data_IF_397120693963
#
_entry.id   IF_397120693963
#
_cell.length_a   1.000
_cell.length_b   1.000
_cell.length_c   1.000
_cell.angle_alpha   90.00
_cell.angle_beta   90.00
_cell.angle_gamma   90.00
#
_symmetry.space_group_name_H-M   'P 1'
#
loop_
_entity.id
_entity.type
_entity.pdbx_description
1 polymer ?
#
# COMPACT_ATOMS: atom_id res chain seq x y z
N UNK A 1 21.22 10.66 7.96
CA UNK A 1 19.84 9.52 8.50
C UNK A 1 19.44 8.79 7.65
N UNK A 2 20.15 7.39 8.56
CA UNK A 2 19.50 6.28 7.54
C UNK A 2 18.32 5.99 7.38
N UNK A 3 17.31 6.30 6.71
CA UNK A 3 15.72 5.97 6.37
C UNK A 3 15.70 4.31 6.96
N UNK A 4 15.10 3.91 7.54
CA UNK A 4 14.67 2.85 7.64
C UNK A 4 13.48 2.33 7.47
N UNK A 5 13.56 2.34 6.30
CA UNK A 5 12.33 2.41 5.03
C UNK A 5 11.66 0.97 5.78
N UNK A 6 10.53 0.95 6.36
CA UNK A 6 10.14 -0.84 6.85
C UNK A 6 9.76 -1.46 5.40
N UNK A 7 10.21 -1.87 5.36
CA UNK A 7 10.25 -3.28 3.78
C UNK A 7 8.90 -4.37 4.29
N UNK A 8 7.57 -3.35 3.59
CA UNK A 8 6.49 -4.22 3.26
C UNK A 8 6.94 -5.69 2.32
N UNK A 9 6.62 -7.18 2.41
CA UNK A 9 6.97 -8.12 1.69
C UNK A 9 5.50 -7.93 1.08
N UNK A 10 6.08 -8.39 -0.22
CA UNK A 10 4.55 -8.01 -1.54
C UNK A 10 3.63 -9.01 -0.83
N UNK A 11 3.81 -9.96 -0.30
CA UNK A 11 2.60 -10.93 0.33
C UNK A 11 1.83 -9.96 1.32
N UNK A 12 2.30 -8.90 2.13
CA UNK A 12 1.77 -8.15 2.99
C UNK A 12 1.08 -6.90 2.31
N UNK A 13 1.53 -6.42 1.23
CA UNK A 13 1.10 -5.41 0.19
C UNK A 13 -0.19 -5.99 -0.37
N UNK A 14 -0.41 -6.74 -0.92
CA UNK A 14 -1.18 -7.43 -1.40
C UNK A 14 -2.27 -7.98 -0.58
N UNK A 15 -2.17 -8.29 0.59
CA UNK A 15 -2.92 -8.72 1.44
C UNK A 15 -4.17 -7.14 1.54
N UNK A 16 -2.82 -6.01 1.94
CA UNK A 16 -3.41 -4.80 2.71
C UNK A 16 -4.48 -4.19 1.43
N UNK A 17 -4.18 -4.48 -0.16
CA UNK A 17 -4.79 -4.33 -1.31
C UNK A 17 -6.10 -5.16 -1.56
N UNK A 18 -6.02 -6.39 -0.92
CA UNK A 18 -7.18 -7.00 -1.02
C UNK A 18 -8.47 -6.53 -0.12
N UNK A 19 -8.22 -6.47 1.51
CA UNK A 19 -8.70 -5.65 2.53
C UNK A 19 -9.19 -4.40 2.06
N UNK A 20 -8.26 -3.48 1.11
CA UNK A 20 -9.38 -2.56 1.09
C UNK A 20 -9.82 -2.75 -0.38
N UNK A 21 -9.95 -3.56 -1.18
CA UNK A 21 -11.03 -3.90 -2.42
C UNK A 21 -11.91 -4.50 -1.63
N UNK A 22 -11.78 -5.34 -0.51
CA UNK A 22 -13.17 -6.06 0.62
C UNK A 22 -13.92 -4.42 1.00
N UNK A 23 -13.49 -3.47 1.17
CA UNK A 23 -14.58 -2.20 1.52
C UNK A 23 -13.73 -2.06 2.92
N UNK A 24 -12.48 -2.06 3.80
CA UNK A 24 -11.91 -1.23 4.16
C UNK A 24 -11.10 -0.32 4.18
N UNK A 25 -11.23 0.91 4.79
CA UNK A 25 -11.46 2.05 4.93
C UNK A 25 -9.81 2.42 5.30
N UNK A 26 -8.89 2.89 4.41
CA UNK A 26 -7.11 3.41 5.24
C UNK A 26 -7.32 4.00 6.18
N UNK A 27 -7.69 4.63 6.82
CA UNK A 27 -8.27 4.59 8.48
C UNK A 27 -7.75 3.63 9.15
N UNK A 28 -8.35 2.57 8.82
CA UNK A 28 -8.36 0.86 9.80
C UNK A 28 -6.70 0.72 9.44
N UNK A 29 -6.53 0.94 8.40
CA UNK A 29 -5.08 0.15 7.97
C UNK A 29 -4.14 0.92 8.97
N UNK A 30 -4.46 2.07 9.28
CA UNK A 30 -3.46 2.99 9.40
C UNK A 30 -3.81 2.84 11.36
N UNK A 31 -4.62 2.16 12.02
CA UNK A 31 -4.83 2.17 13.13
C UNK A 31 -4.47 0.98 13.99
N UNK A 32 -4.94 -0.11 12.71
CA UNK A 32 -4.54 -1.81 13.14
C UNK A 32 -3.23 -2.46 12.62
N UNK A 33 -2.79 -1.75 11.52
CA UNK A 33 -1.22 -1.75 11.08
C UNK A 33 -0.30 -1.01 11.35
N UNK A 34 -0.51 0.31 11.81
CA UNK A 34 0.65 1.00 11.26
C UNK A 34 0.98 1.49 10.68
N UNK A 35 0.04 1.36 9.33
CA UNK A 35 -0.05 1.65 7.82
C UNK A 35 -0.29 3.14 7.58
N UNK A 36 0.72 4.02 6.99
CA UNK A 36 0.30 5.54 6.85
C UNK A 36 -0.57 5.19 5.35
N UNK A 37 -2.02 5.92 5.34
CA UNK A 37 -2.42 6.04 4.23
C UNK A 37 -1.81 6.22 2.60
N UNK A 38 -0.59 7.41 3.01
CA UNK A 38 0.15 6.93 1.72
C UNK A 38 0.72 5.97 1.20
N UNK A 39 0.99 5.51 2.11
CA UNK A 39 2.00 3.88 1.97
C UNK A 39 1.01 3.36 1.21
N UNK A 40 -0.30 2.93 1.63
CA UNK A 40 -1.41 2.30 1.02
C UNK A 40 -1.83 2.63 -0.62
N UNK A 41 -1.73 3.85 -0.42
CA UNK A 41 -1.94 4.65 -1.48
C UNK A 41 -1.22 4.44 -2.65
N UNK A 42 0.42 4.45 -2.22
CA UNK A 42 1.35 4.05 -2.91
C UNK A 42 1.34 2.55 -3.94
N UNK A 43 0.81 1.94 -2.60
CA UNK A 43 0.93 0.32 -3.29
C UNK A 43 -0.20 0.18 -3.93
N UNK A 44 -1.40 0.42 -3.96
CA UNK A 44 -2.44 0.84 -4.98
C UNK A 44 -2.04 0.90 -6.53
N UNK A 45 -1.46 2.15 -6.35
CA UNK A 45 -0.91 2.53 -7.60
C UNK A 45 0.03 1.67 -8.18
N UNK A 46 0.96 1.27 -7.19
CA UNK A 46 2.29 0.36 -8.00
C UNK A 46 1.49 -0.92 -8.43
N UNK A 47 0.16 -1.31 -7.84
CA UNK A 47 -0.22 -2.92 -8.25
C UNK A 47 -1.45 -2.40 -9.66
N UNK A 48 -1.65 -1.16 -9.62
CA UNK A 48 -2.41 -0.72 -10.78
C UNK A 48 -1.12 -0.72 -12.04
N UNK A 49 -1.25 -1.75 -13.00
CA UNK A 49 -0.42 -2.00 -14.31
C UNK A 49 -0.49 -0.46 -15.02
N UNK A 50 0.54 0.58 -14.41
CA UNK A 50 1.03 1.41 -15.36
C UNK A 50 1.27 1.48 -16.40
N UNK A 51 0.05 1.41 -17.05
CA UNK A 51 1.12 1.66 -18.41
C UNK A 51 1.66 2.53 -18.41
N UNK A 52 3.31 2.36 -18.38
CA UNK A 52 4.08 3.37 -18.53
C UNK A 52 3.96 3.97 -20.00
N UNK A 53 3.07 5.09 -20.11
CA UNK A 53 3.42 5.73 -21.67
C UNK A 53 4.46 6.56 -21.14
N UNK A 54 5.56 6.08 -21.69
CA UNK A 54 7.37 6.44 -21.61
C UNK A 54 7.22 7.39 -23.11
N UNK A 55 6.95 8.35 -22.84
CA UNK A 55 6.65 9.41 -24.22
C UNK A 55 8.27 9.61 -24.81
#
# INVERSE_FOLDING_TARGET
>A
MARNQRKYTDEFKDTIVELYNSGKSLSEFSSEYGISKSTVNGWIKNLRPVVIDEG
#
